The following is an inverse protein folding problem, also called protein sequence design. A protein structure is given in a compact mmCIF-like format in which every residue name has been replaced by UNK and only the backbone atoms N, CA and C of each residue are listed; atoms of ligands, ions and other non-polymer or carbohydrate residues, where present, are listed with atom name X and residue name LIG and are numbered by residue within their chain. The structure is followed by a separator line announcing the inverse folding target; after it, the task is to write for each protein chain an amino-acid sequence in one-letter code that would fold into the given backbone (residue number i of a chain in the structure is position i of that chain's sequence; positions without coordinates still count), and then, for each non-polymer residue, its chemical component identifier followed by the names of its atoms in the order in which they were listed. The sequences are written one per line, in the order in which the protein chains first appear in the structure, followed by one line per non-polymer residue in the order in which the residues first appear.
data_IF_936197628987
#
_entry.id   IF_936197628987
#
_cell.length_a   1.000
_cell.length_b   1.000
_cell.length_c   1.000
_cell.angle_alpha   90.00
_cell.angle_beta   90.00
_cell.angle_gamma   90.00
#
_symmetry.space_group_name_H-M   'P 1'
#
loop_
_entity.id
_entity.type
_entity.pdbx_description
1 polymer ?
#
# COMPACT_ATOMS: atom_id res chain seq x y z
N UNK A 1 -14.43 1.17 14.70
CA UNK A 1 -13.21 0.42 14.97
C UNK A 1 -12.14 1.42 14.12
N UNK A 2 -12.02 1.04 12.63
CA UNK A 2 -11.18 1.67 11.52
C UNK A 2 -11.18 3.79 11.75
N UNK A 3 -12.15 4.04 12.11
CA UNK A 3 -12.50 5.00 12.08
C UNK A 3 -12.06 6.15 13.51
N UNK A 4 -12.35 5.06 14.76
CA UNK A 4 -11.61 5.73 15.52
C UNK A 4 -10.32 5.74 15.73
N UNK A 5 -9.64 4.13 14.99
CA UNK A 5 -7.82 4.51 14.82
C UNK A 5 -7.80 5.21 13.84
N UNK A 6 -8.03 5.87 13.19
CA UNK A 6 -7.95 7.52 11.97
C UNK A 6 -7.92 8.55 12.86
N UNK A 7 -8.94 8.41 13.76
CA UNK A 7 -9.58 9.96 14.53
C UNK A 7 -8.43 10.08 15.66
N UNK A 8 -8.00 8.84 16.50
CA UNK A 8 -6.85 8.68 17.07
C UNK A 8 -5.04 8.90 17.06
N UNK A 9 -5.17 8.49 15.34
CA UNK A 9 -4.29 8.90 14.92
C UNK A 9 -3.66 9.87 14.09
N UNK A 10 -5.21 10.92 13.87
CA UNK A 10 -4.80 12.05 13.57
C UNK A 10 -4.68 13.33 14.60
N UNK A 11 -4.98 13.27 15.72
CA UNK A 11 -4.83 13.87 16.96
C UNK A 11 -3.23 14.38 17.15
N UNK A 12 -2.05 13.20 16.84
CA UNK A 12 -0.69 13.50 16.79
C UNK A 12 0.33 13.49 15.41
N UNK A 13 -0.44 13.07 14.21
CA UNK A 13 0.09 13.03 13.13
C UNK A 13 0.96 13.91 12.74
N UNK A 14 1.08 15.20 12.94
CA UNK A 14 2.02 16.36 12.61
C UNK A 14 3.11 16.38 13.87
N UNK A 15 3.45 15.95 14.44
CA UNK A 15 4.13 15.82 15.49
C UNK A 15 4.84 14.23 15.60
N UNK A 16 3.81 13.42 15.30
CA UNK A 16 5.33 12.05 15.08
C UNK A 16 5.60 12.46 13.66
N UNK A 17 5.10 13.01 12.57
CA UNK A 17 5.94 13.32 11.41
C UNK A 17 6.90 14.42 11.43
N UNK A 18 6.94 15.19 12.17
CA UNK A 18 8.52 15.96 12.68
C UNK A 18 9.29 15.06 13.32
N UNK A 19 8.92 14.68 14.07
CA UNK A 19 9.48 13.51 15.23
C UNK A 19 10.42 12.43 14.37
N UNK A 20 9.43 11.96 13.25
CA UNK A 20 10.62 10.89 12.00
C UNK A 20 11.16 9.58 12.88
N UNK A 21 10.24 9.02 13.34
CA UNK A 21 10.91 7.58 14.35
C UNK A 21 10.07 6.69 13.81
N UNK A 22 10.54 5.69 14.57
CA UNK A 22 9.97 4.24 13.76
C UNK A 22 8.83 3.99 14.86
N UNK A 23 7.23 3.64 13.57
CA UNK A 23 6.20 3.99 14.70
C UNK A 23 5.83 2.93 15.33
N UNK A 24 6.45 2.35 16.33
CA UNK A 24 6.03 0.88 16.71
C UNK A 24 4.96 1.38 17.57
N UNK A 25 4.45 2.71 17.99
CA UNK A 25 3.58 3.09 18.98
C UNK A 25 1.94 2.92 18.13
N UNK A 26 2.35 3.29 16.81
CA UNK A 26 1.24 3.22 15.92
C UNK A 26 1.13 1.97 15.46
N UNK A 27 1.89 0.95 15.13
CA UNK A 27 1.61 -0.35 14.81
C UNK A 27 0.71 -0.95 15.99
N UNK A 28 1.25 -0.63 17.67
CA UNK A 28 0.35 -1.21 18.89
C UNK A 28 -0.84 -0.53 18.57
N UNK A 29 -1.12 0.61 18.23
CA UNK A 29 -2.60 1.41 18.26
C UNK A 29 -3.70 0.27 17.32
N UNK A 30 -3.07 -0.02 15.86
CA UNK A 30 -3.71 -0.60 15.04
C UNK A 30 -3.73 -2.02 15.62
N UNK A 31 -3.13 -2.93 15.71
CA UNK A 31 -3.02 -3.91 17.09
C UNK A 31 -4.34 -4.16 18.03
N UNK A 32 -4.41 -2.77 18.57
CA UNK A 32 -5.29 -2.56 20.25
C UNK A 32 -6.50 -2.54 18.91
N UNK A 33 -6.88 -1.87 18.29
CA UNK A 33 -8.06 -2.20 17.10
C UNK A 33 -8.11 -3.06 16.04
N UNK A 34 -7.48 -3.93 16.44
CA UNK A 34 -7.79 -5.64 15.59
C UNK A 34 -7.40 -5.14 14.52
N UNK A 35 -6.84 -4.24 13.61
CA UNK A 35 -6.64 -3.88 12.52
C UNK A 35 -5.74 -5.11 11.88
N UNK A 36 -4.53 -5.42 12.71
CA UNK A 36 -3.68 -6.50 12.20
C UNK A 36 -3.90 -7.73 11.59
N UNK A 37 -5.43 -8.43 11.97
CA UNK A 37 -5.84 -9.60 11.85
C UNK A 37 -7.53 -9.30 10.86
N UNK A 38 -8.00 -8.25 10.53
CA UNK A 38 -8.84 -7.81 9.84
C UNK A 38 -9.04 -8.73 8.68
N UNK A 39 -8.67 -9.16 7.84
CA UNK A 39 -8.18 -9.82 7.03
C UNK A 39 -7.88 -11.25 7.06
N UNK A 40 -7.40 -12.00 8.14
CA UNK A 40 -6.91 -12.98 8.38
C UNK A 40 -8.48 -13.83 8.79
N UNK A 41 -8.87 -14.89 7.93
CA UNK A 41 -10.17 -15.59 7.99
C UNK A 41 -10.60 -15.86 9.57
N UNK A 42 -11.92 -15.55 9.74
CA UNK A 42 -12.48 -16.19 11.12
C UNK A 42 -12.34 -17.61 11.50
N UNK A 43 -12.33 -18.37 10.32
CA UNK A 43 -11.60 -20.10 10.85
C UNK A 43 -10.29 -20.21 11.37
N UNK A 44 -9.56 -19.20 11.41
CA UNK A 44 -8.28 -18.55 12.35
C UNK A 44 -8.55 -18.00 12.96
N UNK A 45 -9.22 -17.65 13.75
CA UNK A 45 -9.23 -16.45 14.80
C UNK A 45 -9.07 -15.21 14.14
N UNK A 46 -9.29 -14.88 12.69
CA UNK A 46 -8.51 -13.34 12.44
C UNK A 46 -10.15 -12.72 12.15
N UNK A 47 -10.50 -11.73 11.71
CA UNK A 47 -11.57 -10.60 11.65
C UNK A 47 -12.31 -11.25 10.48
N UNK A 48 -12.01 -11.98 10.06
CA UNK A 48 -12.85 -12.49 8.50
C UNK A 48 -13.31 -11.27 7.09
N UNK A 49 -12.78 -10.18 7.70
CA UNK A 49 -13.48 -9.63 6.70
C UNK A 49 -12.75 -9.77 5.00
N UNK A 50 -13.41 -9.00 4.21
CA UNK A 50 -12.74 -9.20 2.89
C UNK A 50 -12.17 -7.82 2.36
N UNK A 51 -11.74 -8.07 1.07
CA UNK A 51 -10.94 -6.88 0.47
C UNK A 51 -11.44 -5.39 0.76
N UNK A 52 -12.71 -5.72 -0.08
CA UNK A 52 -13.23 -4.08 0.05
C UNK A 52 -13.36 -3.34 1.50
N UNK A 53 -13.66 -4.05 2.22
CA UNK A 53 -13.28 -3.76 3.79
C UNK A 53 -12.18 -2.92 4.35
N UNK A 54 -11.07 -4.17 3.92
CA UNK A 54 -9.58 -3.66 4.17
C UNK A 54 -9.25 -2.68 3.24
N UNK A 55 -9.88 -2.65 1.73
CA UNK A 55 -9.33 -0.99 0.86
C UNK A 55 -10.24 0.12 2.02
N UNK A 56 -11.29 0.32 2.12
CA UNK A 56 -12.17 1.11 2.93
C UNK A 56 -11.03 1.48 4.47
N UNK A 57 -10.73 0.29 5.11
CA UNK A 57 -10.06 0.87 6.30
C UNK A 57 -8.61 1.38 5.63
N UNK A 58 -8.10 1.17 4.88
CA UNK A 58 -6.56 1.96 4.25
C UNK A 58 -7.06 3.23 3.62
N UNK A 59 -7.96 3.43 3.23
CA UNK A 59 -8.45 5.03 3.09
C UNK A 59 -8.66 5.63 3.78
N UNK A 60 -9.31 5.26 5.11
CA UNK A 60 -9.50 5.91 6.33
C UNK A 60 -8.36 6.64 7.07
N UNK A 61 -7.52 5.31 7.15
CA UNK A 61 -6.20 5.67 7.97
C UNK A 61 -5.34 6.14 6.87
N UNK A 62 -5.10 6.28 5.90
CA UNK A 62 -3.90 7.05 4.97
C UNK A 62 -4.90 8.43 4.79
N UNK A 63 -6.13 8.82 5.26
CA UNK A 63 -6.65 10.39 5.42
C UNK A 63 -6.77 10.99 6.74
N UNK A 64 -6.19 9.92 7.68
CA UNK A 64 -5.14 10.98 9.15
C UNK A 64 -3.72 10.58 8.78
N UNK A 65 -3.38 9.35 8.54
CA UNK A 65 -1.88 9.52 7.95
C UNK A 65 -1.70 8.70 6.74
N UNK A 66 -0.95 8.85 5.86
CA UNK A 66 -1.08 8.53 4.51
C UNK A 66 0.38 7.61 4.57
N UNK A 67 1.35 7.57 5.32
CA UNK A 67 2.97 6.70 5.91
C UNK A 67 2.21 5.49 6.52
N UNK A 68 1.02 5.76 7.81
CA UNK A 68 0.50 4.47 8.31
C UNK A 68 -0.32 3.78 7.59
N UNK A 69 -1.08 4.34 6.25
CA UNK A 69 -1.98 3.91 6.03
C UNK A 69 -1.27 3.03 4.70
N UNK A 70 -0.05 3.42 4.37
CA UNK A 70 1.30 2.63 3.55
C UNK A 70 1.32 1.42 3.95
N UNK A 71 1.88 1.25 5.57
CA UNK A 71 2.14 0.48 6.67
C UNK A 71 1.10 -0.55 6.59
N UNK A 72 0.09 -0.51 6.84
CA UNK A 72 -1.10 -1.38 7.15
C UNK A 72 -1.31 -1.85 5.70
N UNK A 73 -1.52 -1.08 4.20
CA UNK A 73 -1.44 -1.44 3.47
C UNK A 73 -1.25 -2.65 2.77
N UNK A 74 0.03 -2.11 2.74
CA UNK A 74 1.76 -3.01 2.84
C UNK A 74 1.60 -4.60 3.51
N UNK A 75 0.92 -4.52 4.89
CA UNK A 75 1.04 -5.43 5.84
C UNK A 75 -0.19 -6.11 5.34
N UNK A 76 -1.27 -5.59 4.99
CA UNK A 76 -2.89 -6.98 4.74
C UNK A 76 -2.35 -7.15 2.97
N UNK A 77 -1.24 -6.35 2.02
CA UNK A 77 -1.03 -7.83 1.32
C UNK A 77 -0.21 -8.56 1.21
N UNK A 78 0.55 -8.41 2.32
CA UNK A 78 1.94 -9.17 2.39
C UNK A 78 1.16 -10.69 3.19
N UNK A 79 -0.27 -10.21 4.19
CA UNK A 79 -0.53 -11.33 4.87
C UNK A 79 -1.13 -11.94 4.15
N UNK A 80 -1.36 -11.76 2.94
CA UNK A 80 -1.89 -12.73 2.33
C UNK A 80 -1.46 -13.49 0.70
N UNK A 81 -0.04 -13.31 0.89
CA UNK A 81 1.13 -13.50 0.37
C UNK A 81 0.87 -15.13 0.22
N UNK A 82 0.30 -15.95 1.40
CA UNK A 82 0.58 -17.46 1.52
C UNK A 82 -0.64 -17.84 0.64
N UNK A 83 -2.15 -17.61 0.62
CA UNK A 83 -3.22 -17.41 0.04
C UNK A 83 -2.81 -17.37 -1.37
N UNK A 84 -2.32 -16.05 -1.59
CA UNK A 84 -2.08 -16.15 -3.23
C UNK A 84 -1.01 -17.03 -3.58
N UNK A 85 -0.11 -17.53 -3.34
CA UNK A 85 0.99 -18.53 -3.95
C UNK A 85 0.85 -19.61 -3.28
N UNK A 86 0.53 -20.10 -2.46
CA UNK A 86 0.21 -21.42 -1.87
C UNK A 86 -1.32 -22.06 -2.05
N UNK A 87 -1.71 -21.25 -2.13
CA UNK A 87 -3.49 -21.57 -2.95
C UNK A 87 -4.16 -21.43 -1.29
N UNK A 88 -5.59 -21.01 -1.59
CA UNK A 88 -6.12 -20.72 -0.02
C UNK A 88 -6.87 -21.76 0.92
N UNK A 89 -6.33 -23.34 0.02
CA UNK A 89 -6.84 -24.38 0.99
C UNK A 89 -5.47 -25.12 1.15
N UNK A 90 -4.53 -24.29 0.95
CA UNK A 90 -3.22 -25.28 1.25
C UNK A 90 -2.92 -25.06 3.11
N UNK A 91 -2.48 -26.33 3.74
CA UNK A 91 -1.94 -26.49 5.18
C UNK A 91 -1.37 -25.52 5.18
N UNK A 92 0.21 -24.28 4.72
CA UNK A 92 0.75 -23.82 4.49
C UNK A 92 0.27 -22.74 5.33
N UNK A 93 -0.90 -21.99 4.21
CA UNK A 93 -1.52 -20.60 4.37
C UNK A 93 -2.13 -20.88 5.82
N UNK A 94 -3.14 -22.28 5.81
CA UNK A 94 -3.77 -22.02 7.02
C UNK A 94 -3.02 -21.89 8.32
N UNK A 95 -1.69 -22.57 8.47
CA UNK A 95 -0.83 -22.22 9.38
C UNK A 95 -0.14 -21.53 9.91
N UNK A 96 0.25 -20.65 8.61
CA UNK A 96 0.43 -19.32 8.54
C UNK A 96 -0.76 -18.14 9.04
N UNK A 97 -1.59 -18.31 8.67
CA UNK A 97 -3.00 -17.79 9.35
C UNK A 97 -3.28 -17.67 10.40
N UNK A 98 -3.02 -18.74 11.12
CA UNK A 98 -3.33 -19.41 12.80
C UNK A 98 -2.40 -18.59 13.05
N UNK A 99 -1.19 -18.58 13.08
CA UNK A 99 0.12 -18.17 13.88
C UNK A 99 0.07 -16.60 13.69
N UNK A 100 -0.29 -15.57 12.73
CA UNK A 100 -0.61 -14.63 12.24
C UNK A 100 -1.49 -14.09 13.07
N UNK A 101 -2.85 -14.79 13.19
CA UNK A 101 -3.86 -14.51 13.87
C UNK A 101 -3.72 -14.15 15.54
N UNK A 102 -2.95 -15.87 15.98
CA UNK A 102 -2.67 -16.19 17.63
C UNK A 102 -1.50 -14.85 17.76
N UNK A 103 -0.75 -14.86 17.36
CA UNK A 103 0.26 -13.57 17.65
C UNK A 103 0.53 -12.39 17.14
N UNK A 104 -0.92 -12.05 16.45
CA UNK A 104 -1.20 -10.18 15.70
C UNK A 104 -0.41 -9.94 15.10
N UNK A 105 0.77 -10.60 14.42
CA UNK A 105 2.03 -10.27 13.26
C UNK A 105 1.48 -8.93 12.41
N UNK A 106 2.63 -8.18 12.42
CA UNK A 106 2.48 -6.66 11.48
C UNK A 106 3.65 -7.77 10.58
N UNK A 107 2.79 -7.88 9.01
CA UNK A 107 3.72 -8.26 8.09
C UNK A 107 4.55 -6.69 7.52
N UNK A 108 5.96 -6.98 6.98
CA UNK A 108 6.59 -5.93 6.27
C UNK A 108 7.25 -7.21 4.79
N UNK A 109 8.30 -5.95 4.51
CA UNK A 109 9.27 -6.65 3.37
C UNK A 109 8.55 -6.02 2.03
N UNK A 110 8.97 -7.00 1.11
CA UNK A 110 8.38 -6.19 -0.56
C UNK A 110 8.71 -7.72 -1.47
N UNK A 111 7.75 -8.37 -2.32
CA UNK A 111 8.28 -9.03 -3.04
C UNK A 111 8.69 -8.28 -4.72
N UNK A 112 8.97 -6.91 -4.85
CA UNK A 112 8.91 -6.73 -6.17
C UNK A 112 10.30 -6.98 -6.38
N UNK A 113 10.57 -7.12 -7.79
CA UNK A 113 12.10 -7.34 -8.35
C UNK A 113 12.97 -5.98 -7.80
N UNK A 114 14.27 -6.54 -7.92
CA UNK A 114 15.63 -6.04 -7.31
C UNK A 114 16.52 -6.17 -7.57
N UNK A 115 17.75 -5.64 -8.06
CA UNK A 115 18.63 -6.03 -8.32
C UNK A 115 20.17 -4.67 -7.59
N UNK A 116 20.77 -6.16 -6.83
CA UNK A 116 21.39 -7.30 -6.81
C UNK A 116 20.05 -8.49 -6.31
N UNK A 117 19.34 -9.41 -6.69
CA UNK A 117 18.62 -10.32 -5.65
C UNK A 117 18.98 -10.75 -4.47
N UNK A 118 18.05 -11.05 -3.73
CA UNK A 118 18.41 -12.05 -2.68
C UNK A 118 18.09 -13.25 -3.31
N UNK A 119 19.69 -14.06 -3.20
CA UNK A 119 19.71 -15.99 -3.34
C UNK A 119 19.22 -16.31 -1.96
N UNK A 120 18.70 -17.71 -2.49
CA UNK A 120 18.11 -18.70 -1.61
C UNK A 120 18.72 -19.90 -2.34
N UNK A 121 20.16 -20.53 -1.59
CA UNK A 121 20.91 -20.95 -2.11
C UNK A 121 21.06 -22.69 -1.22
N UNK A 122 21.29 -23.84 -1.94
CA UNK A 122 21.26 -25.04 -1.35
C UNK A 122 22.50 -25.46 -0.47
N UNK A 123 22.67 -25.45 0.74
CA UNK A 123 23.99 -26.20 1.49
C UNK A 123 24.02 -27.51 1.89
N UNK A 124 24.91 -28.20 2.26
CA UNK A 124 24.86 -29.26 3.69
C UNK A 124 24.07 -29.41 4.97
N UNK A 125 23.80 -28.03 5.25
CA UNK A 125 23.04 -27.52 6.18
C UNK A 125 21.46 -26.90 6.16
N UNK A 126 20.98 -26.90 4.37
CA UNK A 126 20.04 -26.78 4.08
C UNK A 126 19.70 -25.54 3.24
N UNK A 127 18.49 -24.90 3.29
CA UNK A 127 18.71 -24.07 2.83
C UNK A 127 18.91 -22.53 3.22
N UNK A 128 20.05 -21.29 2.89
CA UNK A 128 20.46 -20.11 3.09
C UNK A 128 19.66 -19.45 2.23
N UNK A 129 19.38 -17.80 3.08
CA UNK A 129 19.03 -16.94 2.60
C UNK A 129 19.95 -15.74 2.59
N UNK A 130 20.69 -14.90 1.42
CA UNK A 130 21.69 -14.40 1.52
C UNK A 130 21.23 -12.92 0.12
N UNK A 131 22.00 -11.46 0.98
CA UNK A 131 21.99 -10.42 0.27
C UNK A 131 21.27 -9.41 0.96
N UNK A 132 20.90 -8.26 0.12
CA UNK A 132 20.38 -7.09 0.86
C UNK A 132 18.87 -6.47 -0.20
N UNK A 133 17.95 -6.63 0.29
CA UNK A 133 16.77 -5.68 -0.49
C UNK A 133 16.70 -4.11 0.70
N UNK A 134 16.78 -3.03 -0.15
CA UNK A 134 16.48 -1.63 -0.24
C UNK A 134 15.32 -1.55 -0.29
N UNK A 135 14.62 -0.64 0.24
CA UNK A 135 12.86 -0.05 0.34
C UNK A 135 11.94 -0.64 0.41
N UNK A 136 12.31 -1.52 1.40
CA UNK A 136 11.04 -2.48 1.56
C UNK A 136 10.48 -1.80 2.96
N UNK A 137 8.67 -1.74 2.89
CA UNK A 137 8.10 -1.08 3.47
C UNK A 137 7.84 -2.12 5.22
N UNK A 138 8.13 -1.48 6.38
CA UNK A 138 7.53 -2.12 7.35
C UNK A 138 8.81 -2.65 8.25
N UNK A 139 9.99 -2.67 7.31
CA UNK A 139 10.88 -3.45 7.88
C UNK A 139 11.69 -3.21 9.23
N UNK A 140 11.39 -2.38 10.02
CA UNK A 140 11.51 -1.32 10.85
C UNK A 140 10.54 -1.81 12.14
N UNK A 141 9.70 -2.54 12.20
CA UNK A 141 8.66 -2.69 13.08
C UNK A 141 7.37 -4.08 12.60
N UNK A 142 7.75 -5.26 11.77
CA UNK A 142 7.42 -5.75 11.23
C UNK A 142 7.42 -7.09 12.10
N UNK A 143 6.69 -8.26 12.66
CA UNK A 143 7.24 -9.40 13.10
C UNK A 143 7.18 -10.68 12.02
N UNK A 144 7.27 -10.48 11.09
CA UNK A 144 7.25 -11.04 9.60
C UNK A 144 7.40 -10.37 8.23
N UNK A 145 8.77 -10.61 7.70
CA UNK A 145 8.78 -10.41 6.49
C UNK A 145 8.41 -11.44 5.33
N UNK A 146 8.36 -10.64 4.41
CA UNK A 146 7.76 -11.40 3.04
C UNK A 146 8.78 -10.99 2.24
N UNK A 147 9.24 -11.43 1.07
CA UNK A 147 10.90 -11.24 0.48
C UNK A 147 10.67 -12.16 -0.52
N UNK A 148 11.40 -11.03 -1.44
CA UNK A 148 11.72 -11.95 -2.87
C UNK A 148 12.95 -12.31 -3.32
N UNK A 149 13.27 -13.65 -2.99
CA UNK A 149 14.73 -14.45 -2.89
C UNK A 149 14.37 -15.25 -4.94
N UNK A 150 15.56 -15.46 -5.10
CA UNK A 150 16.07 -16.13 -6.26
C UNK A 150 16.63 -17.16 -6.25
N UNK A 151 16.00 -18.70 -6.65
CA UNK A 151 16.25 -19.57 -6.19
C UNK A 151 18.05 -19.91 -6.82
N UNK A 152 19.24 -19.87 -6.66
CA UNK A 152 20.47 -20.50 -6.85
C UNK A 152 20.65 -21.57 -7.57
N UNK A 153 21.25 -21.60 -9.14
CA UNK A 153 20.95 -22.36 -10.09
C UNK A 153 20.26 -22.49 -11.20
N UNK A 154 18.88 -22.41 -10.73
CA UNK A 154 17.85 -22.31 -11.19
C UNK A 154 17.43 -20.95 -11.96
N UNK A 155 17.88 -19.79 -10.91
CA UNK A 155 17.08 -18.60 -11.35
C UNK A 155 15.50 -18.50 -11.30
N UNK A 156 14.64 -19.29 -10.56
CA UNK A 156 13.61 -19.16 -10.20
C UNK A 156 13.45 -18.32 -8.80
N UNK A 157 12.34 -17.54 -8.97
CA UNK A 157 11.99 -16.58 -8.44
C UNK A 157 10.90 -16.69 -7.15
N UNK A 158 10.76 -16.93 -5.96
CA UNK A 158 10.05 -17.16 -4.81
C UNK A 158 10.16 -16.44 -3.75
N UNK A 159 8.99 -16.00 -3.58
CA UNK A 159 8.15 -15.51 -1.79
C UNK A 159 8.49 -16.27 -1.01
N UNK A 160 9.67 -16.20 0.14
CA UNK A 160 10.04 -16.46 1.70
C UNK A 160 9.66 -15.35 2.75
N UNK A 161 9.29 -16.04 3.08
CA UNK A 161 9.01 -15.68 4.79
C UNK A 161 10.19 -15.86 5.81
N UNK A 162 10.27 -14.85 6.51
CA UNK A 162 11.88 -14.16 7.27
C UNK A 162 11.06 -13.73 8.50
N UNK A 163 11.47 -14.35 10.19
CA UNK A 163 11.23 -13.45 11.08
C UNK A 163 12.33 -12.84 11.20
N UNK A 164 12.28 -11.54 11.47
CA UNK A 164 13.57 -10.24 11.37
C UNK A 164 14.10 -10.58 12.69
N UNK A 165 13.49 -11.96 13.97
CA UNK A 165 14.70 -11.77 14.82
C UNK A 165 16.05 -12.93 14.59
N UNK A 166 15.44 -13.44 13.16
CA UNK A 166 16.86 -14.71 13.05
C UNK A 166 18.34 -13.96 13.00
N UNK A 167 19.17 -15.11 13.94
CA UNK A 167 20.43 -15.13 13.50
C UNK A 167 20.55 -14.71 11.66
N UNK A 168 21.33 -13.88 11.83
CA UNK A 168 22.12 -13.49 10.50
C UNK A 168 21.12 -12.23 9.50
N UNK A 169 20.35 -11.47 10.23
CA UNK A 169 18.92 -10.81 9.39
C UNK A 169 19.61 -9.65 10.45
N UNK A 170 19.84 -8.37 9.57
CA UNK A 170 20.19 -6.96 10.46
C UNK A 170 19.17 -6.25 9.15
N UNK A 171 18.21 -5.60 9.91
CA UNK A 171 17.12 -4.39 9.64
C UNK A 171 17.97 -3.10 9.91
N UNK A 172 17.68 -2.19 8.73
CA UNK A 172 18.56 -0.81 8.77
C UNK A 172 17.25 0.16 8.15
N UNK A 173 16.86 1.26 8.92
CA UNK A 173 15.84 2.39 8.73
C UNK A 173 16.51 3.68 7.79
N UNK A 174 17.13 2.99 7.06
CA UNK A 174 18.17 4.10 6.20
C UNK A 174 17.66 4.69 4.74
N UNK A 175 15.95 4.54 5.08
CA UNK A 175 15.10 4.90 3.37
C UNK A 175 15.12 6.90 4.28
N UNK A 176 16.20 7.22 3.54
CA UNK A 176 15.94 8.90 3.47
C UNK A 176 15.50 8.73 2.48
N UNK A 177 13.96 9.65 2.82
CA UNK A 177 12.60 9.87 1.72
C UNK A 177 12.23 11.17 2.04
N UNK A 178 11.71 11.74 1.46
CA UNK A 178 10.96 13.28 1.51
C UNK A 178 9.86 12.86 1.98
N UNK A 179 9.07 11.62 1.85
CA UNK A 179 7.63 11.65 2.27
C UNK A 179 7.68 9.67 2.54
N UNK A 180 6.78 9.19 3.03
CA UNK A 180 6.49 7.66 3.48
C UNK A 180 7.69 7.72 4.70
N UNK A 181 7.68 8.64 5.58
CA UNK A 181 8.85 8.59 6.32
C UNK A 181 8.47 7.37 7.91
N UNK A 182 6.97 7.67 7.67
CA UNK A 182 6.64 6.83 8.75
C UNK A 182 6.00 5.14 8.44
N UNK A 183 6.18 5.04 7.06
CA UNK A 183 5.81 3.53 6.54
C UNK A 183 7.39 2.60 7.46
N UNK A 184 7.68 2.72 8.40
CA UNK A 184 9.08 2.13 8.55
C UNK A 184 9.90 1.52 7.27
N UNK A 185 10.12 2.24 6.52
CA UNK A 185 10.55 1.97 5.63
C UNK A 185 12.00 1.57 5.82
N UNK A 186 13.12 0.56 4.99
CA UNK A 186 14.29 0.82 5.06
C UNK A 186 15.05 -0.31 3.88
N UNK A 187 16.33 -0.56 5.03
CA UNK A 187 16.72 -1.87 4.28
C UNK A 187 17.02 -3.11 5.17
N UNK A 188 17.21 -4.31 4.41
CA UNK A 188 17.30 -5.73 4.92
C UNK A 188 18.27 -6.61 4.53
N UNK A 189 18.92 -6.81 5.39
CA UNK A 189 20.50 -8.10 5.23
C UNK A 189 20.25 -9.04 5.68
N UNK A 190 20.93 -10.27 4.96
CA UNK A 190 20.45 -11.71 5.34
C UNK A 190 22.04 -12.17 4.98
N UNK A 191 22.13 -12.86 6.19
CA UNK A 191 23.76 -13.30 6.04
C UNK A 191 23.71 -14.50 6.44
N UNK A 192 23.82 -15.87 5.42
CA UNK A 192 23.35 -17.48 5.50
C UNK A 192 21.92 -17.54 6.39
N UNK A 193 21.11 -16.46 6.28
CA UNK A 193 19.47 -16.95 7.15
C UNK A 193 19.42 -18.41 6.82
N UNK A 194 18.93 -19.01 7.74
CA UNK A 194 18.34 -20.42 7.72
C UNK A 194 16.54 -20.12 6.94
N UNK A 195 16.59 -21.06 5.85
CA UNK A 195 15.20 -20.90 5.30
C UNK A 195 14.70 -22.53 5.00
N UNK A 196 13.60 -22.62 6.14
CA UNK A 196 12.82 -24.46 6.12
C UNK A 196 11.93 -23.91 4.98
N UNK A 197 11.36 -25.63 4.42
CA UNK A 197 10.94 -25.56 3.47
C UNK A 197 9.09 -24.95 3.50
N UNK A 198 8.88 -24.68 4.39
CA UNK A 198 7.24 -24.24 5.05
C UNK A 198 7.62 -22.23 5.35
N UNK A 199 9.07 -22.14 5.09
CA UNK A 199 9.08 -20.39 4.75
C UNK A 199 8.88 -20.19 3.23
N UNK A 200 8.72 -21.37 2.33
CA UNK A 200 8.42 -20.56 1.01
C UNK A 200 7.28 -20.87 1.16
N UNK A 201 6.60 -19.59 0.36
CA UNK A 201 5.45 -19.16 0.13
C UNK A 201 4.91 -19.84 -1.23
N UNK A 202 5.94 -19.89 -2.44
CA UNK A 202 5.83 -20.33 -3.72
C UNK A 202 6.45 -19.50 -4.40
N UNK A 203 6.17 -19.87 -5.97
CA UNK A 203 7.10 -19.24 -7.26
C UNK A 203 6.37 -17.61 -7.75
N UNK A 204 6.90 -17.06 -7.65
CA UNK A 204 6.48 -15.57 -8.31
C UNK A 204 7.15 -15.66 -9.78
N UNK A 205 7.19 -16.47 -10.67
CA UNK A 205 7.07 -16.45 -11.92
C UNK A 205 6.08 -15.88 -12.53
N UNK A 206 6.32 -14.87 -13.84
CA UNK A 206 5.21 -14.28 -14.88
C UNK A 206 5.30 -15.44 -16.04
N UNK A 207 5.38 -16.53 -15.48
CA UNK A 207 5.39 -17.54 -17.05
C UNK A 207 3.97 -18.42 -17.03
N UNK A 208 3.09 -17.89 -17.81
CA UNK A 208 1.77 -18.43 -17.19
C UNK A 208 1.54 -19.71 -17.23
N UNK A 209 2.47 -20.38 -17.87
CA UNK A 209 2.42 -22.51 -17.56
C UNK A 209 2.44 -22.38 -15.62
N UNK A 210 3.21 -21.80 -15.25
CA UNK A 210 3.49 -21.75 -13.88
C UNK A 210 2.11 -20.76 -12.76
N UNK A 211 1.74 -19.43 -13.54
CA UNK A 211 0.55 -18.67 -12.71
C UNK A 211 -0.65 -19.15 -12.68
N UNK A 212 -1.20 -19.50 -11.62
CA UNK A 212 -2.18 -19.49 -11.06
C UNK A 212 -3.38 -18.28 -11.76
N UNK A 213 -4.85 -18.31 -11.82
CA UNK A 213 -5.48 -17.28 -12.01
C UNK A 213 -5.55 -16.82 -10.44
N UNK A 214 -5.93 -17.24 -9.47
CA UNK A 214 -5.45 -16.51 -7.83
C UNK A 214 -4.19 -16.25 -7.99
N UNK A 215 -2.94 -16.41 -8.14
CA UNK A 215 -1.72 -15.83 -8.06
C UNK A 215 -1.83 -14.83 -9.01
N UNK A 216 -2.64 -14.71 -10.10
CA UNK A 216 -2.48 -13.38 -11.19
C UNK A 216 -3.22 -12.42 -10.30
N UNK A 217 -4.07 -12.49 -9.49
CA UNK A 217 -5.05 -11.24 -8.96
C UNK A 217 -3.93 -10.62 -7.55
N UNK A 218 -3.17 -11.26 -7.56
CA UNK A 218 -2.29 -10.59 -6.75
C UNK A 218 -1.95 -9.20 -6.97
N UNK A 219 -1.72 -9.21 -8.29
CA UNK A 219 -1.36 -7.73 -9.05
C UNK A 219 -2.34 -6.65 -8.59
N UNK A 220 -3.70 -7.21 -9.44
CA UNK A 220 -4.78 -6.20 -9.34
C UNK A 220 -4.95 -5.75 -7.92
N UNK A 221 -5.09 -6.58 -6.88
CA UNK A 221 -5.56 -6.42 -5.07
C UNK A 221 -4.51 -5.43 -4.78
N UNK A 222 -3.02 -5.85 -5.07
CA UNK A 222 -1.85 -5.00 -4.02
C UNK A 222 -2.33 -3.97 -5.20
N UNK A 223 -2.58 -3.33 -6.29
CA UNK A 223 -2.32 -1.82 -6.99
C UNK A 223 -2.93 -1.37 -6.40
N UNK A 224 -4.69 -2.14 -6.10
CA UNK A 224 -5.95 -1.30 -5.45
C UNK A 224 -5.86 -0.93 -4.13
N UNK A 225 -4.66 -1.54 -2.89
CA UNK A 225 -4.27 -0.68 -1.94
C UNK A 225 -3.56 0.48 -2.19
N UNK A 226 -2.29 0.15 -3.54
CA UNK A 226 -2.30 1.82 -3.48
C UNK A 226 -3.15 2.72 -4.02
N UNK A 227 -3.82 2.41 -4.69
CA UNK A 227 -5.47 3.37 -4.76
C UNK A 227 -5.90 3.94 -4.24
N UNK A 228 -6.51 2.79 -2.84
CA UNK A 228 -6.74 3.39 -1.58
C UNK A 228 -5.98 4.51 -0.88
N UNK A 229 -4.88 4.27 -0.41
CA UNK A 229 -3.72 4.78 -0.23
C UNK A 229 -3.50 6.49 -0.81
N UNK A 230 -3.74 6.46 -2.17
CA UNK A 230 -3.93 7.71 -2.67
C UNK A 230 -4.87 8.60 -2.38
N UNK A 231 -6.23 7.69 -2.66
CA UNK A 231 -7.74 8.36 -2.52
C UNK A 231 -7.82 9.00 -1.02
N UNK A 232 -7.09 8.00 -0.30
CA UNK A 232 -7.13 8.87 1.28
C UNK A 232 -5.95 10.08 1.67
N UNK A 233 -5.05 10.28 0.76
CA UNK A 233 -3.76 11.21 1.07
C UNK A 233 -5.04 12.70 0.60
N UNK A 234 -5.93 12.03 -0.63
CA UNK A 234 -6.33 13.53 -1.38
C UNK A 234 -7.38 13.75 -0.50
N UNK A 235 -8.46 13.04 0.02
CA UNK A 235 -9.31 13.20 0.78
C UNK A 235 -9.40 13.77 2.29
N UNK A 236 -7.95 13.33 2.56
CA UNK A 236 -7.38 13.85 4.17
C UNK A 236 -7.26 15.57 3.88
N UNK A 237 -6.04 15.58 2.49
CA UNK A 237 -5.43 17.05 2.94
C UNK A 237 -7.02 17.81 2.33
N UNK A 238 -7.75 17.34 1.45
CA UNK A 238 -9.34 18.41 1.73
C UNK A 238 -10.07 18.45 2.34
N UNK A 239 -9.85 17.70 2.78
CA UNK A 239 -10.82 17.92 4.63
C UNK A 239 -9.96 18.38 5.72
N UNK A 240 -8.95 18.41 5.66
CA UNK A 240 -8.31 19.59 6.84
C UNK A 240 -8.09 20.83 5.97
N UNK A 241 -7.50 21.04 4.75
CA UNK A 241 -7.86 22.21 4.20
C UNK A 241 -9.17 22.80 4.27
N UNK A 242 -10.11 22.21 4.31
CA UNK A 242 -11.89 22.91 4.16
C UNK A 242 -12.16 23.21 5.74
N UNK A 243 -11.12 22.48 6.93
CA UNK A 243 -11.63 22.82 7.95
C UNK A 243 -10.68 24.05 8.38
N UNK A 244 -9.78 24.31 7.77
CA UNK A 244 -9.11 25.32 8.18
C UNK A 244 -9.56 26.84 7.31
N UNK A 245 -10.32 26.60 6.20
CA UNK A 245 -10.36 27.55 5.37
C UNK A 245 -11.96 27.89 6.05
N UNK A 246 -12.96 27.27 6.70
CA UNK A 246 -13.84 27.61 7.12
C UNK A 246 -13.91 27.95 8.64
N UNK A 247 -12.40 27.49 9.35
CA UNK A 247 -12.39 28.45 10.94
C UNK A 247 -11.37 29.63 10.75
N UNK A 248 -10.67 29.81 9.28
CA UNK A 248 -9.75 30.75 9.47
C UNK A 248 -10.97 32.41 9.15
N UNK A 249 -10.28 33.56 9.87
CA UNK A 249 -10.48 34.77 9.94
C UNK A 249 -10.32 35.91 8.84
N UNK A 250 -8.96 35.12 8.57
CA UNK A 250 -8.24 36.09 8.04
C UNK A 250 -8.25 36.16 5.98
N UNK A 251 -9.13 37.68 5.38
CA UNK A 251 -9.13 37.30 4.18
C UNK A 251 -8.23 37.04 2.81
N UNK A 252 -8.41 36.30 2.21
CA UNK A 252 -6.99 36.02 1.14
C UNK A 252 -6.51 37.15 0.93
N UNK A 253 -7.57 37.79 0.21
CA UNK A 253 -6.48 39.01 -0.76
C UNK A 253 -7.60 40.17 0.04
N UNK A 254 -6.64 41.40 -0.12
CA UNK A 254 -6.94 42.54 0.58
C UNK A 254 -8.69 43.41 -0.03
N UNK A 255 -8.35 42.92 -1.00
CA UNK A 255 -9.56 43.43 -2.32
C UNK A 255 -10.76 43.00 -2.28
N UNK A 256 -10.57 41.25 -1.56
CA UNK A 256 -11.95 40.81 -0.87
C UNK A 256 -12.05 40.42 0.30
N UNK A 257 -12.72 41.52 1.20
CA UNK A 257 -12.40 40.97 2.04
C UNK A 257 -13.44 40.05 3.05
N UNK A 258 -14.18 38.94 2.02
CA UNK A 258 -14.77 37.78 2.55
C UNK A 258 -14.23 37.01 3.15
N UNK A 259 -14.03 36.39 3.63
CA UNK A 259 -13.70 34.81 4.05
C UNK A 259 -13.02 33.88 2.79
N UNK A 260 -12.78 32.66 3.16
CA UNK A 260 -12.12 31.78 2.26
C UNK A 260 -13.42 30.91 1.84
N UNK A 261 -14.61 30.92 2.76
CA UNK A 261 -15.42 30.29 2.27
C UNK A 261 -16.63 30.63 1.38
N UNK A 262 -16.29 31.80 0.96
CA UNK A 262 -17.40 33.15 0.27
C UNK A 262 -16.22 33.96 -0.87
N UNK A 263 -15.07 33.23 -1.11
CA UNK A 263 -14.48 33.54 -1.74
C UNK A 263 -14.95 32.19 -3.59
N UNK A 264 -14.99 33.38 -4.30
CA UNK A 264 -15.52 32.46 -5.91
C UNK A 264 -14.52 31.86 -6.15
N UNK A 265 -12.97 32.30 -6.29
CA UNK A 265 -11.82 31.44 -6.44
C UNK A 265 -11.50 30.02 -5.28
N UNK A 266 -11.58 30.59 -4.19
CA UNK A 266 -11.36 29.02 -3.14
C UNK A 266 -12.58 28.23 -3.60
N UNK A 267 -14.04 28.85 -3.76
CA UNK A 267 -14.80 27.90 -4.06
C UNK A 267 -14.85 27.33 -5.30
N UNK A 268 -14.20 27.65 -6.78
CA UNK A 268 -13.76 27.24 -7.82
C UNK A 268 -12.78 26.35 -7.32
N UNK A 269 -11.89 26.39 -6.74
CA UNK A 269 -10.75 25.42 -6.70
C UNK A 269 -11.24 24.21 -5.74
N UNK A 270 -12.16 24.13 -5.04
CA UNK A 270 -12.62 23.32 -3.85
C UNK A 270 -13.43 22.13 -5.11
N UNK A 271 -13.71 23.08 -5.62
CA UNK A 271 -15.05 22.58 -6.73
C UNK A 271 -14.24 21.58 -7.47
N UNK A 272 -13.15 21.79 -8.19
CA UNK A 272 -12.71 21.10 -9.30
C UNK A 272 -11.92 19.99 -8.46
N UNK A 273 -11.01 20.05 -7.42
CA UNK A 273 -10.61 19.23 -6.38
C UNK A 273 -11.51 18.44 -5.66
N UNK A 274 -12.82 18.51 -5.88
CA UNK A 274 -14.13 17.38 -5.34
C UNK A 274 -13.93 17.01 -6.56
N UNK A 275 -14.60 17.24 -7.65
CA UNK A 275 -14.66 16.53 -8.90
C UNK A 275 -13.85 15.61 -9.00
N UNK A 276 -12.63 16.09 -9.64
CA UNK A 276 -11.11 15.23 -9.63
C UNK A 276 -11.26 13.83 -8.69
N UNK A 277 -11.61 14.24 -7.29
CA UNK A 277 -11.11 12.96 -6.17
C UNK A 277 -12.91 12.11 -6.25
N UNK A 278 -13.59 12.72 -6.73
CA UNK A 278 -15.19 12.17 -6.82
C UNK A 278 -14.89 11.17 -7.88
N UNK A 279 -14.61 11.68 -9.01
CA UNK A 279 -14.62 11.13 -10.04
C UNK A 279 -13.31 9.48 -10.50
N UNK A 280 -12.21 9.80 -9.37
CA UNK A 280 -11.17 8.83 -9.31
C UNK A 280 -11.94 7.71 -8.43
N UNK A 281 -12.14 8.29 -7.05
CA UNK A 281 -13.42 7.50 -6.51
C UNK A 281 -14.07 6.70 -6.76
N UNK A 282 -15.08 6.44 -7.90
CA UNK A 282 -15.88 6.11 -9.05
C UNK A 282 -15.19 5.15 -9.67
N UNK A 283 -14.45 5.43 -10.46
CA UNK A 283 -13.74 4.78 -11.37
C UNK A 283 -12.65 3.45 -10.01
N UNK A 284 -12.64 3.86 -9.00
CA UNK A 284 -11.91 3.05 -7.99
C UNK A 284 -13.04 1.68 -7.47
N UNK A 285 -14.43 2.50 -7.46
CA UNK A 285 -15.42 1.17 -7.40
C UNK A 285 -15.73 0.33 -8.12
N UNK A 286 -15.64 0.81 -9.53
CA UNK A 286 -15.27 -0.30 -10.53
C UNK A 286 -14.68 -1.19 -10.29
N UNK A 287 -13.25 -0.95 -10.25
CA UNK A 287 -12.31 -1.93 -10.27
C UNK A 287 -12.48 -3.10 -8.97
N UNK A 288 -12.58 -2.65 -8.10
CA UNK A 288 -12.75 -2.63 -6.81
C UNK A 288 -13.89 -4.06 -6.69
N UNK A 289 -15.12 -3.72 -7.61
CA UNK A 289 -16.35 -4.63 -7.74
C UNK A 289 -15.44 -5.85 -8.80
N UNK A 290 -14.65 -5.39 -9.32
CA UNK A 290 -14.12 -6.49 -10.68
C UNK A 290 -12.82 -7.12 -9.83
N UNK A 291 -12.51 -6.91 -8.73
CA UNK A 291 -11.77 -7.52 -8.38
C UNK A 291 -12.55 -8.54 -7.25
N UNK A 292 -13.26 -8.13 -6.83
CA UNK A 292 -14.06 -8.92 -5.87
C UNK A 292 -14.27 -10.04 -6.86
N UNK A 293 -15.32 -9.98 -7.77
CA UNK A 293 -16.18 -10.78 -8.53
C UNK A 293 -15.17 -11.66 -9.08
N UNK A 294 -13.58 -11.28 -9.44
CA UNK A 294 -12.63 -11.83 -9.76
C UNK A 294 -12.19 -12.97 -8.81
N UNK A 295 -12.07 -12.88 -7.18
CA UNK A 295 -11.70 -13.42 -6.39
C UNK A 295 -12.68 -14.14 -6.23
N UNK A 296 -13.91 -13.73 -5.99
CA UNK A 296 -14.68 -15.29 -6.39
C UNK A 296 -15.28 -16.23 -7.04
N UNK A 297 -14.25 -16.29 -8.62
CA UNK A 297 -14.26 -16.92 -9.62
C UNK A 297 -13.37 -17.87 -8.74
N UNK A 298 -11.74 -17.50 -8.13
CA UNK A 298 -10.61 -18.38 -7.55
C UNK A 298 -10.06 -18.92 -9.34
N UNK A 299 -10.17 -19.92 -9.28
CA UNK A 299 -9.41 -21.12 -10.10
C UNK A 299 -9.94 -20.87 -11.68
N UNK A 300 -11.47 -21.01 -11.22
CA UNK A 300 -12.12 -20.60 -12.57
C UNK A 300 -12.41 -19.23 -13.42
N UNK A 301 -11.43 -18.36 -12.89
CA UNK A 301 -11.24 -16.94 -13.43
C UNK A 301 -10.34 -17.52 -15.18
N UNK A 302 -10.98 -16.64 -16.14
CA UNK A 302 -10.28 -16.90 -17.46
C UNK A 302 -8.90 -15.83 -17.70
N UNK A 303 -8.39 -15.82 -18.72
CA UNK A 303 -7.23 -15.29 -18.94
C UNK A 303 -8.19 -13.45 -19.33
N UNK A 304 -8.74 -13.65 -20.14
CA UNK A 304 -9.93 -12.23 -20.54
C UNK A 304 -10.20 -11.94 -19.30
N UNK A 305 -10.82 -12.09 -18.60
CA UNK A 305 -11.52 -11.98 -17.51
C UNK A 305 -10.36 -11.15 -16.61
N UNK A 306 -9.48 -11.26 -16.13
CA UNK A 306 -8.31 -11.14 -15.76
C UNK A 306 -7.64 -10.01 -16.71
N UNK A 307 -7.83 -9.62 -17.58
CA UNK A 307 -7.49 -8.72 -18.26
C UNK A 307 -7.97 -7.74 -18.21
N UNK A 308 -9.26 -7.88 -18.27
CA UNK A 308 -10.51 -7.18 -17.99
C UNK A 308 -10.23 -6.41 -16.79
N UNK A 309 -9.81 -6.42 -15.53
CA UNK A 309 -9.69 -6.59 -14.34
C UNK A 309 -8.63 -5.49 -14.05
N UNK A 310 -7.55 -6.23 -14.99
CA UNK A 310 -6.42 -5.04 -14.84
C UNK A 310 -6.38 -3.87 -15.58
N UNK A 311 -6.98 -3.32 -16.47
CA UNK A 311 -7.60 -2.39 -17.62
C UNK A 311 -7.96 -1.94 -15.81
N UNK A 312 -8.99 -2.34 -15.81
CA UNK A 312 -10.02 -1.46 -14.75
C UNK A 312 -9.18 -0.84 -13.30
N UNK A 313 -8.23 -2.08 -13.13
CA UNK A 313 -7.43 -1.40 -12.07
C UNK A 313 -6.66 -0.45 -12.16
N UNK A 314 -5.84 -0.46 -13.62
CA UNK A 314 -4.99 0.36 -14.26
C UNK A 314 -5.29 2.18 -14.34
N UNK A 315 -6.83 1.68 -15.05
CA UNK A 315 -7.31 3.16 -14.70
C UNK A 315 -7.86 3.82 -13.32
N UNK A 316 -7.91 3.29 -12.51
CA UNK A 316 -7.90 3.57 -10.80
C UNK A 316 -7.06 4.08 -10.23
N UNK A 317 -5.67 3.43 -11.11
CA UNK A 317 -4.64 4.08 -10.07
C UNK A 317 -3.87 5.00 -10.87
N UNK A 318 -4.55 5.26 -12.22
CA UNK A 318 -3.95 5.95 -12.96
C UNK A 318 -5.08 7.74 -12.45
N UNK A 319 -5.99 7.56 -12.47
CA UNK A 319 -7.21 8.38 -11.30
C UNK A 319 -6.90 8.75 -10.59
N UNK A 320 -6.47 7.93 -9.64
CA UNK A 320 -6.30 8.10 -8.42
C UNK A 320 -4.54 8.54 -8.29
N UNK A 321 -3.67 8.46 -8.62
CA UNK A 321 -2.35 9.54 -8.73
C UNK A 321 -2.46 10.74 -9.37
N UNK A 322 -3.40 11.02 -10.53
CA UNK A 322 -3.82 12.59 -10.31
C UNK A 322 -4.39 13.20 -9.35
N UNK A 323 -5.04 12.50 -9.37
CA UNK A 323 -5.95 13.31 -7.86
C UNK A 323 -5.78 13.30 -6.85
N UNK A 324 -4.61 12.26 -6.15
CA UNK A 324 -3.35 12.84 -5.04
C UNK A 324 -2.81 13.44 -5.32
N UNK A 325 -2.06 13.46 -6.49
CA UNK A 325 -0.88 14.66 -6.91
C UNK A 325 -1.62 16.23 -7.30
N UNK A 326 -2.84 16.37 -7.86
CA UNK A 326 -3.36 17.47 -7.48
C UNK A 326 -4.01 18.36 -6.47
N UNK A 327 -4.33 17.55 -5.86
CA UNK A 327 -5.46 17.49 -4.55
C UNK A 327 -4.58 18.17 -3.66
N UNK A 328 -3.52 17.10 -3.14
CA UNK A 328 -2.19 17.34 -2.29
C UNK A 328 -1.45 18.99 -2.22
N UNK A 329 -0.96 19.36 -4.06
CA UNK A 329 -0.70 20.05 -4.11
C UNK A 329 -1.72 21.53 -4.03
N UNK A 330 -2.60 21.18 -4.73
CA UNK A 330 -3.27 22.54 -4.85
C UNK A 330 -4.48 23.13 -4.20
N UNK A 331 -4.64 22.03 -2.49
CA UNK A 331 -5.16 22.45 -1.95
C UNK A 331 -4.22 23.47 -0.16
N UNK A 332 -3.01 23.71 -0.99
CA UNK A 332 -1.95 24.55 -0.48
C UNK A 332 -2.84 25.75 -1.26
N UNK A 333 -3.03 26.03 -2.11
CA UNK A 333 -3.22 27.07 -3.09
C UNK A 333 -4.92 28.34 -2.05
N UNK A 334 -5.26 27.24 -1.52
CA UNK A 334 -6.90 27.85 -0.95
C UNK A 334 -6.41 28.27 0.33
N UNK A 335 -5.10 27.73 1.11
CA UNK A 335 -4.89 27.66 2.34
C UNK A 335 -3.56 29.29 2.21
N UNK A 336 -3.70 28.88 1.57
CA UNK A 336 -2.24 30.30 0.98
C UNK A 336 -1.07 30.18 1.91
N UNK A 337 -0.23 31.10 2.21
CA UNK A 337 1.21 31.31 2.07
C UNK A 337 1.26 30.55 3.97
N UNK A 338 0.34 30.78 4.60
CA UNK A 338 0.51 29.75 5.88
C UNK A 338 0.41 28.26 5.88
N UNK A 339 0.16 27.51 4.78
CA UNK A 339 0.09 26.24 4.91
C UNK A 339 1.67 25.67 4.35
N UNK A 340 2.84 26.55 4.06
CA UNK A 340 3.87 26.11 4.64
C UNK A 340 4.81 26.65 5.75
N UNK A 341 3.77 26.72 7.05
CA UNK A 341 4.18 26.55 7.99
C UNK A 341 4.14 25.06 8.60
N UNK A 342 5.57 24.28 9.07
CA UNK A 342 5.88 23.02 9.55
C UNK A 342 4.84 23.07 10.45
N UNK A 343 3.92 23.64 11.22
CA UNK A 343 3.33 23.55 12.31
C UNK A 343 2.20 22.90 11.65
N UNK A 344 1.61 23.53 10.60
CA UNK A 344 0.01 23.05 10.37
C UNK A 344 0.58 21.78 9.47
N UNK A 345 1.38 21.24 8.84
CA UNK A 345 1.87 20.27 8.57
C UNK A 345 0.98 19.74 7.26
N UNK A 346 0.31 20.56 6.37
CA UNK A 346 -0.32 20.49 5.15
C UNK A 346 0.61 19.58 4.10
N UNK A 347 2.25 20.04 4.23
CA UNK A 347 3.05 19.50 3.57
C UNK A 347 3.10 18.26 3.45
N UNK A 348 2.94 17.14 4.48
CA UNK A 348 3.27 15.60 4.40
C UNK A 348 2.08 14.82 3.65
N UNK A 349 1.17 15.16 3.51
CA UNK A 349 0.09 15.16 2.12
C UNK A 349 0.90 14.88 0.86
N UNK A 350 1.20 15.67 0.52
CA UNK A 350 1.85 16.46 -0.88
C UNK A 350 3.52 15.26 -0.89
N UNK A 351 4.23 15.51 0.09
CA UNK A 351 5.14 14.48 0.39
C UNK A 351 5.02 13.02 0.52
N UNK A 352 4.35 12.72 0.55
CA UNK A 352 3.66 10.71 0.91
C UNK A 352 2.94 10.59 -0.29
N UNK A 353 2.24 11.49 -0.96
CA UNK A 353 1.45 10.93 -2.70
C UNK A 353 2.15 10.92 -3.63
N UNK A 354 3.40 12.29 -2.94
CA UNK A 354 4.26 12.10 -4.79
C UNK A 354 5.29 10.88 -4.30
N UNK A 355 6.30 10.34 -2.80
CA UNK A 355 7.17 9.91 -2.18
C UNK A 355 6.14 8.75 -2.94
N UNK A 356 5.23 8.00 -3.00
CA UNK A 356 4.37 6.83 -3.54
C UNK A 356 4.28 7.11 -4.79
N UNK A 357 3.69 7.94 -5.39
CA UNK A 357 3.98 8.15 -7.37
C UNK A 357 4.95 7.88 -8.01
N UNK A 358 6.46 7.76 -7.10
CA UNK A 358 7.23 7.66 -8.08
C UNK A 358 7.86 6.27 -7.90
N UNK A 359 7.24 5.46 -7.17
CA UNK A 359 7.98 3.80 -6.95
C UNK A 359 8.08 2.97 -8.07
N UNK A 360 6.44 3.30 -8.80
CA UNK A 360 5.94 3.03 -10.35
C UNK A 360 4.91 4.08 -10.89
N UNK A 361 5.81 4.80 -12.21
CA UNK A 361 5.28 5.61 -13.09
C UNK A 361 4.03 5.51 -13.43
N UNK A 362 3.23 6.40 -13.54
CA UNK A 362 1.53 6.59 -13.64
C UNK A 362 1.59 6.16 -15.37
N UNK A 363 2.69 6.90 -16.09
CA UNK A 363 2.87 6.22 -17.54
C UNK A 363 2.67 5.00 -17.55
N UNK A 364 3.39 4.06 -17.33
CA UNK A 364 3.25 2.89 -17.39
C UNK A 364 1.60 2.35 -17.81
N UNK A 365 0.79 2.56 -16.56
CA UNK A 365 -0.56 2.28 -16.60
C UNK A 365 -1.53 3.01 -17.53
N UNK A 366 -0.85 4.18 -18.14
CA UNK A 366 -1.95 4.79 -18.92
C UNK A 366 -1.34 4.21 -20.23
N UNK A 367 0.08 3.70 -20.57
CA UNK A 367 0.49 3.07 -21.79
C UNK A 367 -0.33 1.74 -21.75
N UNK A 368 -0.54 0.84 -20.66
CA UNK A 368 -1.21 -0.54 -20.64
C UNK A 368 -2.63 0.04 -20.96
N UNK A 369 -3.12 0.42 -20.40
CA UNK A 369 -4.55 1.47 -20.91
C UNK A 369 -4.92 1.97 -21.72
N UNK A 370 -3.81 2.72 -23.08
CA UNK A 370 -3.73 2.92 -24.23
C UNK A 370 -3.95 1.69 -25.33
N UNK A 371 -2.64 0.65 -24.81
CA UNK A 371 -3.05 -0.53 -25.64
C UNK A 371 -3.89 -1.33 -25.75
N UNK A 372 -4.46 -1.56 -24.69
CA UNK A 372 -5.75 -2.32 -25.09
C UNK A 372 -6.80 -1.82 -25.24
N UNK A 373 -7.16 -0.11 -25.56
CA UNK A 373 -8.81 0.49 -25.78
C UNK A 373 -8.04 0.42 -27.61
N UNK A 374 -6.39 0.72 -27.78
CA UNK A 374 -6.77 0.76 -29.12
C UNK A 374 -6.01 -0.66 -29.91
N UNK A 375 -5.30 -1.68 -29.26
CA UNK A 375 -4.90 -2.61 -30.18
C UNK A 375 -5.68 -4.27 -29.36
N UNK A 376 -6.64 -3.84 -28.29
CA UNK A 376 -7.00 -4.81 -27.43
C UNK A 376 -5.78 -5.64 -26.71
N UNK A 377 -4.37 -5.20 -26.36
CA UNK A 377 -3.12 -6.04 -25.59
C UNK A 377 -3.46 -5.77 -24.38
N UNK A 378 -3.22 -7.02 -24.26
CA UNK A 378 -3.19 -7.75 -22.41
C UNK A 378 -2.53 -6.56 -21.80
N UNK A 379 -2.56 -6.25 -20.56
CA UNK A 379 -1.05 -5.73 -19.79
C UNK A 379 -0.52 -6.71 -19.18
N UNK A 380 0.70 -6.69 -19.39
CA UNK A 380 1.43 -7.62 -18.72
C UNK A 380 1.29 -7.88 -17.20
N UNK A 381 1.79 -9.31 -16.69
CA UNK A 381 1.51 -9.77 -15.36
C UNK A 381 2.52 -8.78 -14.94
N UNK A 382 2.63 -7.91 -13.92
CA UNK A 382 3.80 -7.44 -12.85
C UNK A 382 3.41 -7.20 -11.46
N UNK A 383 3.54 -8.01 -10.37
CA UNK A 383 3.78 -7.60 -9.00
C UNK A 383 3.87 -6.39 -8.33
N UNK A 384 2.89 -5.68 -7.75
CA UNK A 384 3.18 -4.20 -6.97
C UNK A 384 4.41 -4.56 -7.06
N UNK A 385 5.37 -2.63 -6.68
CA UNK A 385 6.65 -2.76 -5.94
C UNK A 385 6.55 -2.58 -4.65
#
# INVERSE_FOLDING_TARGET
MAREAADDLATDAVAREQAGKAPFDEVSRLREAGLLTLLTPAASDGGGADWPTAYAVVREIAAADGAIGQLLGCHYFLSWSARFLAGPESVLAARIEQRSAAEQWCWGGGIARQEPPLTLARTAGGQVLDGRQSYATGVMVADRLVVRAVRAGTGEPLAVVVDPARHGVRTDGDADTFGQRLAAGGSVEFDAVPVDADDILGSLSADEDVLSPLTALAAPVGRLVSVQLLLGLAEGVLAEAREYSRTGHTPWHPAWPVGAPHDPHVLASYGELTVLTRSASALTGQAMDAVRDGLARGEDLTYDEYADISVQVAMAEAAASRAAQESTARALDTIGARAASARLGFDRFWRNARTHTLYEPVAHRLRDVGDYFLNGAHPPFVLPA
#
